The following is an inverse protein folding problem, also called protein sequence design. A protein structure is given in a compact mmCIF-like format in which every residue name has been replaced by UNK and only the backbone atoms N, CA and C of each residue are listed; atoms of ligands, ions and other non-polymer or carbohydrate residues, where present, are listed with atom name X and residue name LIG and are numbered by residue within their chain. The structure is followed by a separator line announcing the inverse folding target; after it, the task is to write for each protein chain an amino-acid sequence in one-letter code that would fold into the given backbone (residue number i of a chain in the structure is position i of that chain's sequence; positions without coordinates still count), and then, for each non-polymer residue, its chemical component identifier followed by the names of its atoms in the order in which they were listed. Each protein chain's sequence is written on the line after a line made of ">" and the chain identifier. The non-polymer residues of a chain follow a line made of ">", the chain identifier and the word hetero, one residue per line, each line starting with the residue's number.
data_IF_925208036650
#
_entry.id   IF_925208036650
#
_cell.length_a   1.000
_cell.length_b   1.000
_cell.length_c   1.000
_cell.angle_alpha   90.00
_cell.angle_beta   90.00
_cell.angle_gamma   90.00
#
_symmetry.space_group_name_H-M   'P 1'
#
loop_
_entity.id
_entity.type
_entity.pdbx_description
1 polymer ?
#
# COMPACT_ATOMS: atom_id res chain seq x y z
N UNK A 1 8.87 -12.03 -8.93
CA UNK A 1 7.94 -11.83 -10.42
C UNK A 1 6.10 -10.57 -9.38
N UNK A 2 6.67 -9.75 -8.89
CA UNK A 2 5.50 -8.78 -8.56
C UNK A 2 5.33 -7.78 -9.18
N UNK A 3 6.50 -7.34 -9.86
CA UNK A 3 6.41 -5.54 -10.91
C UNK A 3 5.42 -6.26 -12.03
N UNK A 4 5.75 -7.31 -12.38
CA UNK A 4 4.76 -7.53 -13.78
C UNK A 4 3.52 -7.70 -13.34
N UNK A 5 2.55 -7.90 -11.98
CA UNK A 5 1.20 -8.04 -12.06
C UNK A 5 1.03 -6.53 -11.78
N UNK A 6 1.80 -5.42 -11.78
CA UNK A 6 1.02 -4.17 -10.92
C UNK A 6 1.24 -3.37 -12.48
N UNK A 7 1.15 -3.92 -13.64
CA UNK A 7 0.95 -3.24 -14.98
C UNK A 7 0.93 -1.75 -14.67
N UNK A 8 0.19 -0.42 -15.24
CA UNK A 8 -0.10 0.70 -14.94
C UNK A 8 -0.37 1.09 -13.41
N UNK A 9 -0.17 0.12 -12.60
CA UNK A 9 -0.09 0.22 -10.83
C UNK A 9 1.17 0.19 -10.25
N UNK A 10 1.96 0.04 -10.90
CA UNK A 10 3.82 -0.04 -10.94
C UNK A 10 4.29 0.84 -9.65
N UNK A 11 4.39 2.39 -10.85
CA UNK A 11 4.45 3.28 -9.90
C UNK A 11 3.97 3.79 -9.03
N UNK A 12 2.35 3.98 -8.92
CA UNK A 12 1.46 4.21 -8.03
C UNK A 12 1.87 3.11 -6.14
N UNK A 13 2.18 2.14 -6.98
CA UNK A 13 2.01 1.38 -5.62
C UNK A 13 3.21 1.24 -4.81
N UNK A 14 4.83 1.78 -5.75
CA UNK A 14 6.28 2.07 -5.00
C UNK A 14 5.93 3.39 -4.10
N UNK A 15 5.13 4.55 -4.57
CA UNK A 15 4.86 5.80 -3.88
C UNK A 15 4.31 5.24 -2.90
N UNK A 16 3.18 4.30 -2.34
CA UNK A 16 2.40 3.73 -1.39
C UNK A 16 3.49 3.14 -0.07
N UNK A 17 4.18 2.06 -1.01
CA UNK A 17 4.78 1.39 -0.24
C UNK A 17 6.08 2.15 0.75
N UNK A 18 6.51 3.52 -0.38
CA UNK A 18 7.72 4.57 0.41
C UNK A 18 6.98 5.03 1.55
N UNK A 19 5.20 5.36 1.27
CA UNK A 19 4.73 6.04 2.28
C UNK A 19 4.61 5.26 3.70
N UNK A 20 4.27 3.85 3.21
CA UNK A 20 4.32 3.27 4.18
C UNK A 20 5.31 2.64 5.13
N UNK A 21 6.55 2.51 4.56
CA UNK A 21 7.98 2.57 5.30
C UNK A 21 7.98 3.57 6.31
N UNK A 22 7.19 4.77 6.59
CA UNK A 22 7.45 5.39 7.80
C UNK A 22 6.54 4.94 8.67
N UNK A 23 5.09 3.94 8.69
CA UNK A 23 4.32 3.68 9.14
C UNK A 23 2.75 3.15 9.36
N UNK A 24 2.15 2.36 10.10
CA UNK A 24 0.89 1.99 8.98
C UNK A 24 0.41 3.75 8.88
N UNK A 25 -0.69 3.74 7.86
CA UNK A 25 -1.56 4.76 7.95
C UNK A 25 -2.96 4.56 6.90
N UNK A 26 -3.81 5.50 6.99
CA UNK A 26 -5.21 4.94 6.35
C UNK A 26 -4.91 5.54 5.23
N UNK A 27 -5.78 5.58 3.99
CA UNK A 27 -5.93 5.95 2.42
C UNK A 27 -5.77 7.26 2.66
N UNK A 28 -6.59 8.04 3.28
CA UNK A 28 -6.51 9.40 2.74
C UNK A 28 -5.15 10.14 3.39
N UNK A 29 -4.55 9.39 4.57
CA UNK A 29 -3.32 10.09 4.81
C UNK A 29 -1.80 9.58 3.78
N UNK A 30 -1.92 8.75 2.98
CA UNK A 30 -1.73 8.11 1.65
C UNK A 30 -1.83 8.61 0.85
N UNK A 31 -2.94 9.15 0.63
CA UNK A 31 -2.94 10.11 -0.75
C UNK A 31 -2.26 11.40 -0.29
N UNK A 32 -3.04 11.99 0.71
CA UNK A 32 -1.54 13.15 1.21
C UNK A 32 -0.65 12.92 0.99
N UNK A 33 0.41 11.93 1.52
CA UNK A 33 1.03 11.69 1.63
C UNK A 33 1.92 11.33 0.21
N UNK A 34 1.53 10.97 -0.75
CA UNK A 34 2.09 11.01 -2.30
C UNK A 34 1.69 11.92 -3.23
N UNK A 35 0.78 12.64 -2.64
CA UNK A 35 0.84 14.04 -3.23
C UNK A 35 2.04 14.89 -2.83
N UNK A 36 2.19 14.63 -1.47
CA UNK A 36 3.44 16.02 -0.93
C UNK A 36 4.56 15.19 -1.91
N UNK A 37 5.17 13.81 -2.37
CA UNK A 37 5.90 13.58 -2.36
C UNK A 37 6.02 13.27 -4.37
N UNK A 38 4.88 14.84 -4.87
CA UNK A 38 4.74 15.01 -5.93
C UNK A 38 4.51 13.75 -7.25
N UNK A 39 3.51 12.73 -6.08
CA UNK A 39 3.25 11.37 -6.85
C UNK A 39 2.14 11.58 -7.68
N UNK A 40 2.11 11.06 -8.91
CA UNK A 40 0.41 11.10 -9.54
C UNK A 40 -0.44 10.49 -9.52
N UNK A 41 -0.65 10.05 -7.87
CA UNK A 41 -1.70 9.21 -7.51
C UNK A 41 -2.72 9.98 -7.27
N UNK A 42 -3.73 9.78 -7.75
CA UNK A 42 -5.09 10.20 -7.50
C UNK A 42 -5.96 9.27 -6.61
N UNK A 43 -7.20 9.92 -6.46
CA UNK A 43 -7.77 8.55 -5.67
C UNK A 43 -8.10 7.21 -6.01
N UNK A 44 -8.80 7.24 -7.55
CA UNK A 44 -8.50 6.21 -7.74
C UNK A 44 -7.85 5.19 -8.05
N UNK A 45 -6.86 5.70 -8.24
CA UNK A 45 -5.35 4.97 -9.39
C UNK A 45 -5.08 4.56 -7.30
N UNK A 46 -4.83 5.18 -6.37
CA UNK A 46 -4.74 4.76 -5.01
C UNK A 46 -5.53 3.37 -4.30
N UNK A 47 -6.66 3.44 -4.44
CA UNK A 47 -7.56 2.05 -4.03
C UNK A 47 -6.98 1.27 -4.98
N UNK A 48 -7.04 1.52 -5.84
CA UNK A 48 -6.42 0.16 -7.24
C UNK A 48 -5.66 -0.45 -6.81
N UNK A 49 -4.29 0.82 -6.46
CA UNK A 49 -2.77 0.09 -6.05
C UNK A 49 -3.03 -0.57 -4.80
N UNK A 50 -3.84 0.35 -3.80
CA UNK A 50 -3.97 -0.48 -2.34
C UNK A 50 -4.51 -2.03 -2.99
N UNK A 51 -5.56 -2.24 -3.27
CA UNK A 51 -6.01 -3.86 -3.43
C UNK A 51 -5.35 -4.87 -4.30
N UNK A 52 -4.22 -3.77 -5.21
CA UNK A 52 -3.34 -4.67 -5.87
C UNK A 52 -1.93 -5.15 -5.08
N UNK A 53 -1.53 -3.94 -4.11
CA UNK A 53 -0.63 -4.78 -2.76
C UNK A 53 -1.53 -5.15 -2.02
N UNK A 54 -2.47 -5.38 -1.57
CA UNK A 54 -2.98 -6.53 -0.90
C UNK A 54 -3.19 -8.23 -1.48
N UNK A 55 -3.62 -8.12 -2.59
CA UNK A 55 -3.73 -8.86 -3.47
C UNK A 55 -2.67 -9.80 -3.59
N UNK A 56 -1.09 -9.02 -3.62
CA UNK A 56 0.63 -9.60 -3.63
C UNK A 56 0.73 -9.70 -2.34
N UNK A 57 0.03 -9.50 -1.37
CA UNK A 57 0.76 -9.36 0.17
C UNK A 57 1.62 -8.47 0.74
N UNK A 58 2.02 -7.61 -0.23
CA UNK A 58 2.86 -6.69 -0.01
C UNK A 58 2.50 -5.70 1.39
N UNK A 59 1.53 -5.48 1.41
CA UNK A 59 0.80 -4.88 2.40
C UNK A 59 -0.23 -5.46 3.27
N UNK A 60 -0.64 -5.48 4.56
CA UNK A 60 -1.91 -5.90 5.40
C UNK A 60 -2.54 -4.80 5.93
N UNK A 61 -3.85 -4.66 5.46
CA UNK A 61 -5.01 -3.55 6.18
C UNK A 61 -5.53 -4.65 7.33
N UNK A 62 -5.58 -3.32 8.31
CA UNK A 62 -6.07 -3.46 9.80
C UNK A 62 -7.70 -3.33 9.76
N UNK A 63 -8.82 -4.47 10.18
CA UNK A 63 -9.88 -3.52 9.85
C UNK A 63 -10.25 -2.95 11.56
N UNK A 64 -9.84 -3.95 12.04
CA UNK A 64 -9.96 -3.07 13.60
C UNK A 64 -9.93 -1.87 13.93
N UNK A 65 -8.98 -1.16 13.27
CA UNK A 65 -9.27 0.17 13.30
C UNK A 65 -10.58 1.12 11.99
N UNK A 66 -10.40 2.34 12.79
CA UNK A 66 -11.69 3.11 12.37
C UNK A 66 -11.05 4.69 12.11
N UNK A 67 -10.63 4.78 10.72
CA UNK A 67 -10.82 4.26 9.44
C UNK A 67 -9.73 2.90 9.59
N UNK A 68 -9.73 2.17 8.82
CA UNK A 68 -9.03 0.75 8.35
C UNK A 68 -7.53 1.01 8.00
N UNK A 69 -6.32 0.79 8.72
CA UNK A 69 -5.14 0.66 8.43
C UNK A 69 -4.40 -0.08 7.54
N UNK A 70 -3.33 0.68 6.92
CA UNK A 70 -2.46 -0.07 5.77
C UNK A 70 -1.44 -0.22 6.68
N UNK A 71 -0.80 -1.27 6.52
CA UNK A 71 0.74 -1.08 6.95
C UNK A 71 1.90 -2.40 6.01
N UNK A 72 3.14 -1.81 5.60
CA UNK A 72 3.84 -3.33 5.09
C UNK A 72 3.74 -4.57 5.81
N UNK A 73 3.83 -5.61 4.88
CA UNK A 73 3.54 -7.30 5.23
C UNK A 73 4.57 -7.33 5.95
N UNK A 74 4.72 -7.46 7.06
CA UNK A 74 6.46 -8.04 7.56
C UNK A 74 6.22 -9.63 7.30
N UNK A 75 7.48 -9.87 6.74
CA UNK A 75 7.56 -11.46 6.63
C UNK A 75 7.52 -12.05 7.61
N UNK A 76 6.97 -12.71 8.27
CA UNK A 76 6.80 -13.69 10.04
C UNK A 76 7.08 -14.95 9.46
N UNK A 77 8.63 -15.77 9.46
CA UNK A 77 8.98 -16.74 9.41
C UNK A 77 8.46 -17.92 9.90
N UNK A 78 7.65 -17.77 11.24
CA UNK A 78 6.97 -18.19 12.23
C UNK A 78 5.64 -19.06 11.86
N UNK A 79 4.82 -18.91 10.41
CA UNK A 79 3.89 -19.77 9.77
C UNK A 79 4.11 -20.89 9.08
N UNK A 80 5.09 -21.45 9.01
CA UNK A 80 5.21 -22.26 8.95
C UNK A 80 5.87 -23.28 10.06
N UNK A 81 5.71 -24.09 10.75
CA UNK A 81 5.17 -25.08 11.58
C UNK A 81 4.34 -25.56 11.81
#
# INVERSE_FOLDING_TARGET
>A
MARASMGRFAEPALWILVALGRGPAAAATLLVTVRRLDGPVGPATLIGALARLERSELIERSTADRPPMYRLATYSPEASS
#
